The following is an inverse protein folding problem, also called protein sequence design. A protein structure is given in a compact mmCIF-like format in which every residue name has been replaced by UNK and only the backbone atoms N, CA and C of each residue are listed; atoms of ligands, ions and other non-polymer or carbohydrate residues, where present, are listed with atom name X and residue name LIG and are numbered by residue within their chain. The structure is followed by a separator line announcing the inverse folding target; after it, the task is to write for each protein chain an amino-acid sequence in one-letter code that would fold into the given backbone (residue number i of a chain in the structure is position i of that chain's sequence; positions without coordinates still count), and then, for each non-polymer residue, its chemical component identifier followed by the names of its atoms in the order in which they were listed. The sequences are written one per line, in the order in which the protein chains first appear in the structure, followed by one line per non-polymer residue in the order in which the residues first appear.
data_IF_059496780904
#
_entry.id   IF_059496780904
#
_cell.length_a   1.000
_cell.length_b   1.000
_cell.length_c   1.000
_cell.angle_alpha   90.00
_cell.angle_beta   90.00
_cell.angle_gamma   90.00
#
_symmetry.space_group_name_H-M   'P 1'
#
loop_
_entity.id
_entity.type
_entity.pdbx_description
1 polymer ?
#
# COMPACT_ATOMS: atom_id res chain seq x y z
N UNK A 1 1.61 7.61 -7.91
CA UNK A 1 0.43 6.74 -7.84
C UNK A 1 0.18 6.50 -9.45
N UNK A 2 -0.69 6.88 -10.10
CA UNK A 2 -1.01 6.98 -11.20
C UNK A 2 0.12 6.45 -12.18
N UNK A 3 1.02 7.43 -12.57
CA UNK A 3 2.18 7.11 -13.27
C UNK A 3 3.28 5.81 -13.11
N UNK A 4 3.16 5.43 -12.04
CA UNK A 4 4.21 4.23 -11.12
C UNK A 4 3.26 3.06 -11.96
N UNK A 5 1.97 2.80 -12.45
CA UNK A 5 1.05 1.58 -12.50
C UNK A 5 0.71 1.49 -13.67
N UNK A 6 1.44 1.53 -14.93
CA UNK A 6 1.45 1.66 -15.71
C UNK A 6 0.22 2.15 -16.82
N UNK A 7 -0.61 2.72 -16.15
CA UNK A 7 -1.64 3.62 -16.54
C UNK A 7 -0.84 5.43 -17.19
N UNK A 8 0.22 5.41 -17.52
CA UNK A 8 0.77 6.22 -18.48
C UNK A 8 -0.15 6.74 -19.85
N UNK A 9 -0.08 5.55 -20.63
CA UNK A 9 -1.09 5.83 -22.07
C UNK A 9 -2.46 6.23 -21.41
N UNK A 10 -2.73 6.04 -20.40
CA UNK A 10 -4.42 5.81 -20.36
C UNK A 10 -4.34 7.78 -19.73
N UNK A 11 -3.51 7.98 -18.77
CA UNK A 11 -3.22 9.19 -18.63
C UNK A 11 -3.22 10.71 -19.75
N UNK A 12 -1.79 9.66 -20.74
CA UNK A 12 -2.38 10.57 -22.01
C UNK A 12 -3.30 10.65 -22.76
N UNK A 13 -4.24 9.81 -22.82
CA UNK A 13 -5.20 9.71 -23.53
C UNK A 13 -6.01 10.86 -23.08
N UNK A 14 -6.25 10.47 -21.76
CA UNK A 14 -7.35 11.50 -21.15
C UNK A 14 -6.75 13.01 -21.01
N UNK A 15 -5.60 13.47 -21.05
CA UNK A 15 -5.09 14.57 -20.68
C UNK A 15 -4.99 15.02 -22.33
N UNK A 16 -5.07 14.06 -23.13
CA UNK A 16 -5.09 14.47 -24.93
C UNK A 16 -6.73 15.64 -25.22
N UNK A 17 -7.69 14.81 -24.60
CA UNK A 17 -9.23 15.35 -24.78
C UNK A 17 -9.31 16.94 -23.59
N UNK A 18 -8.09 17.23 -23.14
CA UNK A 18 -8.26 18.82 -22.21
C UNK A 18 -8.02 19.72 -23.39
N UNK A 19 -8.88 20.77 -22.84
CA UNK A 19 -8.33 22.01 -23.44
C UNK A 19 -6.75 22.32 -23.75
N UNK A 20 -6.23 23.02 -24.95
CA UNK A 20 -4.33 23.16 -24.62
C UNK A 20 -4.21 24.46 -23.65
N UNK A 21 -4.99 25.42 -23.52
CA UNK A 21 -4.93 26.05 -22.22
C UNK A 21 -5.80 25.75 -21.23
N UNK A 22 -4.62 25.62 -20.04
CA UNK A 22 -5.38 25.24 -18.58
C UNK A 22 -4.39 25.31 -17.75
N UNK A 23 -4.91 25.12 -16.40
CA UNK A 23 -3.66 25.09 -15.42
C UNK A 23 -3.33 23.40 -14.84
N UNK A 24 -2.49 23.18 -15.00
CA UNK A 24 -2.55 21.60 -14.81
C UNK A 24 -1.60 21.57 -13.42
N UNK A 25 -2.33 21.23 -12.23
CA UNK A 25 -1.65 20.87 -10.61
C UNK A 25 -1.01 19.19 -10.54
N UNK A 26 0.25 18.84 -10.06
CA UNK A 26 0.44 17.70 -10.43
C UNK A 26 1.18 17.35 -9.22
N UNK A 27 0.71 16.59 -7.97
CA UNK A 27 1.33 15.62 -6.63
C UNK A 27 1.88 14.81 -6.96
N UNK A 28 2.70 14.69 -5.63
CA UNK A 28 3.04 13.44 -5.79
C UNK A 28 3.97 13.11 -4.31
N UNK A 29 3.75 12.53 -3.94
CA UNK A 29 4.45 12.22 -2.40
C UNK A 29 5.80 11.87 -2.58
N UNK A 30 6.20 11.26 -4.01
CA UNK A 30 7.52 11.15 -4.59
C UNK A 30 8.22 11.60 -5.58
N UNK A 31 9.01 11.92 -5.55
CA UNK A 31 9.78 12.98 -6.99
C UNK A 31 11.17 12.11 -7.50
N UNK A 32 10.45 11.23 -8.05
CA UNK A 32 11.50 10.06 -8.72
C UNK A 32 11.77 10.95 -10.10
N UNK A 33 13.13 10.35 -10.55
CA UNK A 33 13.70 11.29 -11.97
C UNK A 33 12.78 11.21 -12.93
N UNK A 34 11.97 9.52 -13.04
CA UNK A 34 10.49 9.03 -14.14
C UNK A 34 9.35 10.14 -13.81
N UNK A 35 8.71 10.83 -12.58
CA UNK A 35 7.93 11.44 -12.19
C UNK A 35 8.33 12.56 -12.72
N UNK A 36 9.31 13.16 -12.83
CA UNK A 36 9.91 14.56 -12.94
C UNK A 36 9.67 14.72 -14.60
N UNK A 37 10.15 13.84 -15.16
CA UNK A 37 10.45 13.30 -16.97
C UNK A 37 8.52 13.80 -17.39
N UNK A 38 7.63 12.62 -16.58
CA UNK A 38 6.49 12.93 -16.72
C UNK A 38 5.52 14.08 -16.57
N UNK A 39 6.12 14.69 -14.98
CA UNK A 39 5.47 16.02 -14.53
C UNK A 39 5.85 16.98 -16.01
N UNK A 40 7.05 17.05 -16.46
CA UNK A 40 7.11 18.08 -17.74
C UNK A 40 6.45 18.01 -19.11
N UNK A 41 5.88 16.58 -18.99
CA UNK A 41 5.33 15.81 -20.43
C UNK A 41 3.86 16.88 -20.07
N UNK A 42 3.16 16.88 -19.24
CA UNK A 42 1.88 17.27 -18.97
C UNK A 42 1.83 18.75 -18.46
N UNK A 43 2.55 19.45 -18.08
CA UNK A 43 2.73 20.60 -17.22
C UNK A 43 3.57 21.57 -18.18
N UNK A 44 3.18 22.90 -18.60
CA UNK A 44 3.86 23.65 -19.06
C UNK A 44 4.46 24.74 -18.08
N UNK A 45 5.79 24.54 -17.86
CA UNK A 45 6.57 25.49 -17.39
C UNK A 45 6.11 25.60 -15.81
N UNK A 46 6.18 24.41 -15.35
CA UNK A 46 5.79 23.69 -13.97
C UNK A 46 6.73 24.36 -13.05
N UNK A 47 5.89 25.45 -12.24
CA UNK A 47 6.72 25.53 -10.50
C UNK A 47 6.78 24.67 -9.83
N UNK A 48 7.93 24.24 -9.46
CA UNK A 48 8.17 23.23 -8.21
C UNK A 48 8.11 23.28 -7.08
N UNK A 49 7.22 22.99 -5.68
CA UNK A 49 6.83 23.46 -4.70
C UNK A 49 7.36 22.03 -3.87
N UNK A 50 8.22 22.17 -3.32
CA UNK A 50 8.54 21.09 -2.31
C UNK A 50 8.59 21.31 -0.51
N UNK A 51 7.75 20.78 0.19
CA UNK A 51 7.46 20.58 0.94
C UNK A 51 8.10 19.94 1.84
N UNK A 52 8.62 19.01 2.07
CA UNK A 52 9.52 18.24 2.88
C UNK A 52 10.52 17.28 1.56
N UNK A 53 11.83 17.09 2.72
CA UNK A 53 13.15 15.61 1.61
C UNK A 53 12.36 14.57 1.90
N UNK A 54 12.87 13.85 0.69
CA UNK A 54 11.90 12.72 -0.30
C UNK A 54 12.25 12.02 0.82
N UNK A 55 11.34 10.87 1.15
CA UNK A 55 11.52 9.22 1.10
C UNK A 55 12.18 9.32 2.70
N UNK A 56 12.09 9.68 3.36
CA UNK A 56 11.85 9.38 5.23
C UNK A 56 10.79 8.89 5.49
N UNK A 57 10.84 7.18 6.23
CA UNK A 57 10.03 7.11 7.00
C UNK A 57 9.33 7.85 8.23
N UNK A 58 8.37 8.30 9.21
CA UNK A 58 7.94 9.25 10.01
C UNK A 58 9.40 8.41 11.18
N UNK A 59 9.51 9.35 11.94
CA UNK A 59 10.55 9.03 13.20
C UNK A 59 9.77 8.09 14.08
N UNK A 60 8.35 8.21 14.40
CA UNK A 60 7.49 7.71 14.62
C UNK A 60 7.63 5.79 14.36
N UNK A 61 7.98 5.47 13.23
CA UNK A 61 7.76 4.01 12.88
C UNK A 61 9.28 3.10 13.20
N UNK A 62 9.31 2.26 13.84
CA UNK A 62 9.66 1.26 14.30
C UNK A 62 9.98 0.01 12.79
N UNK A 63 11.23 -0.44 12.21
CA UNK A 63 11.65 -1.04 11.32
C UNK A 63 12.21 -2.14 11.63
N UNK A 64 11.57 -3.42 11.75
CA UNK A 64 12.58 -4.60 11.87
C UNK A 64 12.38 -5.28 10.34
N UNK A 65 13.68 -6.00 10.10
CA UNK A 65 13.97 -7.15 9.00
C UNK A 65 13.85 -8.50 9.77
N UNK A 66 12.80 -9.28 9.29
CA UNK A 66 12.95 -11.10 9.42
C UNK A 66 13.62 -11.92 8.12
N UNK A 67 14.60 -12.39 8.58
CA UNK A 67 15.20 -12.83 7.70
C UNK A 67 14.73 -14.56 8.13
N UNK A 68 13.87 -14.75 7.00
CA UNK A 68 13.67 -16.06 6.21
C UNK A 68 13.97 -17.34 5.21
N UNK A 69 13.33 -18.69 5.24
CA UNK A 69 13.62 -19.30 4.10
C UNK A 69 11.94 -19.03 3.64
N UNK A 70 11.64 -19.21 2.28
CA UNK A 70 10.61 -19.17 1.40
C UNK A 70 9.74 -19.77 1.98
N UNK A 71 9.89 -21.63 2.32
CA UNK A 71 8.91 -22.62 3.28
C UNK A 71 8.76 -21.97 4.46
N UNK A 72 9.63 -21.33 5.33
CA UNK A 72 8.81 -21.18 6.66
C UNK A 72 8.60 -19.59 6.60
N UNK A 73 8.38 -18.96 5.95
CA UNK A 73 7.69 -17.76 5.47
C UNK A 73 6.41 -17.02 6.57
N UNK A 74 5.55 -18.35 6.04
CA UNK A 74 4.24 -18.05 6.81
C UNK A 74 4.27 -18.41 8.36
N UNK A 75 4.95 -19.14 8.88
CA UNK A 75 5.66 -20.19 9.98
C UNK A 75 6.06 -18.65 11.06
N UNK A 76 6.93 -17.85 10.11
CA UNK A 76 7.95 -16.74 10.89
C UNK A 76 6.77 -15.49 11.12
N UNK A 77 5.56 -15.45 10.13
CA UNK A 77 4.74 -14.16 9.89
C UNK A 77 3.87 -14.94 11.44
N UNK A 78 3.39 -16.05 11.05
CA UNK A 78 2.60 -16.60 12.72
C UNK A 78 2.69 -16.25 14.04
N UNK A 79 4.36 -16.90 13.82
CA UNK A 79 4.94 -16.40 15.21
C UNK A 79 5.19 -15.23 15.58
N UNK A 80 5.80 -14.22 14.51
CA UNK A 80 5.48 -12.76 15.14
C UNK A 80 3.79 -11.83 15.65
N UNK A 81 3.08 -12.76 14.70
CA UNK A 81 1.83 -12.41 15.15
C UNK A 81 1.19 -12.71 16.61
N UNK A 82 2.02 -13.92 16.90
CA UNK A 82 2.00 -14.15 18.38
C UNK A 82 2.56 -13.91 19.48
N UNK A 83 4.00 -13.07 18.93
CA UNK A 83 4.96 -12.93 20.38
C UNK A 83 4.67 -11.14 20.29
N UNK A 84 3.92 -10.61 19.61
CA UNK A 84 3.49 -9.68 19.80
C UNK A 84 2.34 -9.08 20.08
N UNK A 85 2.12 -7.40 20.89
CA UNK A 85 0.77 -7.30 21.27
C UNK A 85 0.42 -6.78 20.03
N UNK A 86 -0.46 -7.41 18.87
CA UNK A 86 -1.00 -6.81 17.88
C UNK A 86 -2.76 -6.79 18.10
N UNK A 87 -2.73 -5.38 17.91
CA UNK A 87 -4.49 -5.30 17.93
C UNK A 87 -5.06 -5.39 16.48
N UNK A 88 -4.41 -4.93 15.76
CA UNK A 88 -4.86 -5.08 14.43
C UNK A 88 -3.24 -4.96 13.27
N UNK A 89 -3.36 -5.54 11.91
CA UNK A 89 -2.59 -5.23 11.36
C UNK A 89 -2.90 -5.46 9.63
N UNK A 90 -2.05 -4.64 9.02
CA UNK A 90 -2.46 -4.82 7.13
C UNK A 90 -1.27 -5.71 7.02
N UNK A 91 -1.22 -6.67 6.09
CA UNK A 91 -0.38 -7.80 5.51
C UNK A 91 0.05 -7.48 4.22
N UNK A 92 0.79 -7.10 3.44
CA UNK A 92 0.86 -6.53 2.49
C UNK A 92 1.94 -8.17 1.85
N UNK A 93 1.09 -8.58 0.30
CA UNK A 93 1.34 -9.46 -0.55
C UNK A 93 1.64 -8.78 -2.22
N UNK A 94 2.87 -9.48 -2.73
CA UNK A 94 3.42 -8.88 -4.11
C UNK A 94 2.13 -9.43 -4.93
N UNK A 95 1.22 -10.93 -4.70
CA UNK A 95 0.40 -11.12 -5.31
C UNK A 95 -0.51 -11.96 -5.34
N UNK A 96 -1.90 -11.55 -6.03
CA UNK A 96 -3.07 -12.13 -5.37
C UNK A 96 -3.65 -13.13 -5.03
N UNK A 97 -2.54 -14.38 -5.76
CA UNK A 97 -2.70 -15.72 -5.35
C UNK A 97 -2.40 -15.95 -4.10
N UNK A 98 -1.13 -15.16 -3.95
CA UNK A 98 -0.30 -15.53 -2.16
C UNK A 98 -1.72 -15.08 -0.94
N UNK A 99 -2.32 -14.02 -1.48
CA UNK A 99 -3.42 -13.49 -0.18
C UNK A 99 -4.59 -14.48 0.07
N UNK A 100 -4.85 -15.54 -0.78
CA UNK A 100 -5.52 -16.32 -0.85
C UNK A 100 -5.26 -17.40 0.01
N UNK A 101 -4.04 -17.86 -0.72
CA UNK A 101 -3.47 -18.56 0.11
C UNK A 101 -2.64 -18.66 1.60
N UNK A 102 -2.41 -17.55 1.56
CA UNK A 102 -1.96 -16.39 3.29
C UNK A 102 -3.62 -16.53 3.93
N UNK A 103 -4.47 -15.96 3.81
CA UNK A 103 -5.76 -15.86 4.47
C UNK A 103 -6.08 -17.17 4.84
N UNK A 104 -5.78 -17.97 3.71
CA UNK A 104 -6.55 -19.74 4.15
C UNK A 104 -5.70 -20.43 5.40
N UNK A 105 -4.12 -19.93 5.66
CA UNK A 105 -3.18 -20.01 5.95
C UNK A 105 -3.93 -19.63 7.63
N UNK A 106 -3.97 -18.78 7.88
CA UNK A 106 -4.27 -17.62 8.71
C UNK A 106 -5.23 -18.45 9.14
N UNK A 107 -6.67 -18.40 9.01
CA UNK A 107 -7.35 -18.60 9.18
C UNK A 107 -7.76 -20.15 9.84
N UNK A 108 -6.85 -21.17 9.19
CA UNK A 108 -6.63 -22.68 10.00
C UNK A 108 -6.04 -22.79 11.36
N UNK A 109 -4.86 -21.31 11.80
CA UNK A 109 -4.18 -21.20 12.89
C UNK A 109 -5.38 -20.15 14.06
N UNK A 110 -6.71 -20.08 13.31
CA UNK A 110 -7.52 -19.08 14.24
C UNK A 110 -7.14 -18.14 14.61
N UNK A 111 -6.62 -17.38 13.74
CA UNK A 111 -6.67 -15.28 13.14
C UNK A 111 -7.70 -15.41 12.62
N UNK A 112 -8.34 -14.31 12.97
CA UNK A 112 -9.32 -13.02 12.35
C UNK A 112 -8.69 -12.40 10.98
N UNK A 113 -9.20 -12.77 9.94
CA UNK A 113 -8.13 -12.28 8.87
C UNK A 113 -9.40 -12.16 7.95
N UNK A 114 -9.54 -11.04 7.00
CA UNK A 114 -9.95 -10.60 5.80
C UNK A 114 -8.60 -10.52 4.73
N UNK A 115 -9.61 -10.53 3.50
CA UNK A 115 -8.36 -10.15 2.10
C UNK A 115 -8.64 -9.02 1.74
N UNK A 116 -7.83 -8.16 0.63
CA UNK A 116 -8.22 -7.31 -0.01
C UNK A 116 -7.57 -7.24 -1.30
N UNK A 117 -8.21 -7.69 -2.55
CA UNK A 117 -7.64 -7.80 -3.61
C UNK A 117 -8.35 -7.51 -4.76
N UNK A 118 -7.77 -7.22 -6.29
CA UNK A 118 -8.45 -6.39 -7.44
C UNK A 118 -9.37 -7.73 -7.89
N UNK A 119 -9.55 -8.86 -7.67
CA UNK A 119 -10.51 -9.27 -8.19
C UNK A 119 -11.68 -8.97 -7.28
N UNK A 120 -11.62 -8.55 -5.88
CA UNK A 120 -13.45 -8.82 -5.39
C UNK A 120 -14.02 -7.14 -5.93
N UNK A 121 -15.50 -7.83 -6.19
CA UNK A 121 -16.48 -6.41 -6.05
C UNK A 121 -16.32 -5.36 -5.24
N UNK A 122 -16.39 -3.89 -6.00
CA UNK A 122 -16.48 -2.52 -5.12
C UNK A 122 -17.12 -3.32 -3.67
N UNK A 123 -18.17 -3.65 -3.53
CA UNK A 123 -18.96 -3.48 -2.52
C UNK A 123 -18.15 -4.65 -1.51
N UNK A 124 -17.65 -5.61 -1.69
CA UNK A 124 -16.98 -6.71 -0.62
C UNK A 124 -16.14 -6.34 -0.58
N UNK A 125 -14.89 -5.47 -1.06
CA UNK A 125 -13.58 -4.78 -0.70
C UNK A 125 -14.02 -3.53 0.58
N UNK A 126 -15.37 -3.24 0.19
CA UNK A 126 -15.77 -2.38 1.09
C UNK A 126 -16.06 -2.85 2.65
N UNK A 127 -16.84 -3.88 2.21
CA UNK A 127 -17.46 -4.78 3.64
C UNK A 127 -16.31 -5.26 4.47
N UNK A 128 -15.08 -5.50 4.00
CA UNK A 128 -13.79 -6.08 3.82
C UNK A 128 -12.94 -5.25 4.99
N UNK A 129 -13.17 -4.03 4.49
CA UNK A 129 -12.80 -2.43 5.30
C UNK A 129 -13.54 -2.21 6.08
N UNK A 130 -15.01 -2.10 6.46
CA UNK A 130 -15.71 -1.56 7.29
C UNK A 130 -15.51 -3.06 8.58
N UNK A 131 -15.05 -4.05 8.08
CA UNK A 131 -15.00 -4.98 8.98
C UNK A 131 -13.37 -4.95 10.09
N UNK A 132 -12.50 -4.56 9.10
CA UNK A 132 -11.30 -4.05 9.62
C UNK A 132 -11.27 -2.84 10.36
N UNK A 133 -11.93 -2.25 10.18
CA UNK A 133 -12.40 -0.49 10.41
C UNK A 133 -12.96 -0.75 12.13
N UNK A 134 -13.83 -1.77 12.27
CA UNK A 134 -14.90 -1.90 13.47
C UNK A 134 -14.36 -2.94 14.29
N UNK A 135 -12.78 -3.19 14.27
CA UNK A 135 -12.09 -4.07 15.22
C UNK A 135 -13.35 -5.53 15.49
N UNK A 136 -14.06 -5.72 13.89
CA UNK A 136 -14.40 -7.33 14.00
C UNK A 136 -13.42 -8.42 13.13
N UNK A 137 -12.77 -7.71 12.54
CA UNK A 137 -11.63 -8.56 12.06
C UNK A 137 -9.98 -7.95 12.02
N UNK A 138 -9.15 -8.66 12.94
CA UNK A 138 -7.71 -7.96 13.23
C UNK A 138 -6.94 -8.12 12.11
N UNK A 139 -6.92 -8.85 11.00
CA UNK A 139 -5.51 -9.05 10.00
C UNK A 139 -6.37 -8.61 8.76
N UNK A 140 -5.79 -7.63 8.10
CA UNK A 140 -6.04 -7.20 6.61
C UNK A 140 -5.42 -7.76 5.92
N UNK A 141 -5.20 -8.61 4.94
CA UNK A 141 -4.34 -9.30 4.29
C UNK A 141 -4.34 -8.54 2.78
N UNK A 142 -3.54 -7.83 1.97
CA UNK A 142 -3.87 -6.76 1.18
C UNK A 142 -2.89 -7.33 -0.31
N UNK A 143 -3.35 -6.73 -1.45
CA UNK A 143 -2.11 -6.60 -1.87
C UNK A 143 -1.62 -5.24 -2.12
N UNK A 144 -0.54 -4.40 -2.34
CA UNK A 144 -0.09 -2.98 -2.22
C UNK A 144 -1.33 -1.94 -2.95
N UNK A 145 -1.56 -2.14 -4.41
CA UNK A 145 -2.65 -1.86 -4.96
C UNK A 145 -3.43 -1.57 -4.49
N UNK A 146 -4.54 -3.09 -4.24
CA UNK A 146 -5.88 -2.52 -3.98
C UNK A 146 -5.87 -1.90 -2.35
N UNK A 147 -4.31 -1.68 -1.65
CA UNK A 147 -4.54 -0.92 -0.33
C UNK A 147 -4.32 0.05 -0.30
N UNK A 148 -3.65 0.49 -1.99
CA UNK A 148 -3.43 1.72 -2.01
C UNK A 148 -4.41 3.06 -2.30
N UNK A 149 -5.04 4.14 -1.54
CA UNK A 149 -5.37 5.00 -1.49
C UNK A 149 -6.58 4.60 -0.49
N UNK A 150 -6.54 3.67 0.09
CA UNK A 150 -7.68 3.37 1.37
C UNK A 150 -6.86 3.82 2.43
N UNK A 151 -8.40 5.41 3.10
CA UNK A 151 -8.24 5.14 4.71
C UNK A 151 -8.52 4.56 5.69
N UNK A 152 -7.29 4.00 6.16
CA UNK A 152 -7.06 2.59 7.03
C UNK A 152 -6.48 3.27 8.08
N UNK A 153 -7.44 3.65 9.36
CA UNK A 153 -6.68 4.35 10.83
C UNK A 153 -6.54 3.54 11.11
N UNK A 154 -5.15 3.90 12.26
CA UNK A 154 -5.06 3.23 13.64
C UNK A 154 -4.21 1.99 13.50
N UNK A 155 -3.81 1.41 12.31
CA UNK A 155 -2.87 0.35 12.40
C UNK A 155 -1.70 0.11 13.03
N UNK A 156 -1.61 -0.55 13.99
CA UNK A 156 -0.84 -1.03 14.93
C UNK A 156 0.63 -1.49 14.29
N UNK A 157 0.26 -2.49 13.58
CA UNK A 157 1.33 -3.05 12.85
C UNK A 157 1.23 -3.53 11.02
N UNK A 158 2.56 -3.23 10.21
CA UNK A 158 2.36 -3.43 9.25
C UNK A 158 3.67 -4.81 9.08
N UNK A 159 2.84 -5.63 7.88
CA UNK A 159 3.72 -6.66 7.78
C UNK A 159 3.99 -6.66 6.03
N UNK A 160 5.28 -6.52 5.70
CA UNK A 160 5.57 -6.74 4.38
C UNK A 160 5.84 -8.40 4.37
N UNK A 161 4.83 -9.02 4.12
CA UNK A 161 4.86 -10.34 3.65
C UNK A 161 6.21 -10.57 2.78
N UNK A 162 5.64 -9.94 1.64
CA UNK A 162 6.86 -9.40 0.50
C UNK A 162 7.24 -8.27 0.45
N UNK A 163 8.66 -8.18 0.34
CA UNK A 163 8.87 -7.00 0.22
C UNK A 163 9.34 -6.61 -1.50
N UNK A 164 8.02 -4.94 -1.43
CA UNK A 164 7.87 -4.64 -3.29
C UNK A 164 9.16 -4.21 -3.97
N UNK A 165 9.06 -4.94 -4.84
CA UNK A 165 10.11 -4.52 -6.14
C UNK A 165 10.46 -3.27 -6.23
N UNK A 166 9.65 -2.17 -6.00
CA UNK A 166 9.78 -0.87 -5.25
C UNK A 166 10.27 -0.01 -4.27
N UNK A 167 11.40 0.47 -4.15
CA UNK A 167 11.64 1.35 -2.10
C UNK A 167 10.72 2.17 -2.24
N UNK A 168 9.89 2.62 -2.70
CA UNK A 168 8.77 4.01 -2.95
C UNK A 168 7.88 3.11 -2.56
N UNK A 169 7.47 2.03 -3.02
CA UNK A 169 5.85 0.95 -2.40
C UNK A 169 6.42 0.68 -1.02
N UNK A 170 7.73 0.40 -0.74
CA UNK A 170 7.99 0.07 0.61
C UNK A 170 7.67 1.02 1.96
N UNK A 171 8.14 2.58 1.73
CA UNK A 171 7.90 3.89 1.98
C UNK A 171 6.27 3.91 2.37
N UNK A 172 5.93 3.64 1.43
CA UNK A 172 3.81 3.91 1.42
C UNK A 172 3.57 3.17 2.15
N UNK A 173 3.70 1.62 2.59
CA UNK A 173 3.10 0.90 3.14
C UNK A 173 3.21 0.72 4.50
N UNK A 174 4.62 1.67 4.46
CA UNK A 174 4.97 2.35 6.38
C UNK A 174 3.76 2.90 6.80
N UNK A 175 3.62 4.15 5.59
CA UNK A 175 2.82 4.97 6.53
C UNK A 175 2.16 4.69 6.67
N UNK A 176 1.14 3.47 6.28
CA UNK A 176 -0.40 3.43 6.33
C UNK A 176 -0.29 2.90 8.07
N UNK A 177 0.97 2.50 8.82
CA UNK A 177 0.99 2.93 10.69
C UNK A 177 1.26 3.75 10.88
N UNK A 178 1.47 5.05 10.07
CA UNK A 178 1.43 6.59 11.13
C UNK A 178 0.15 7.27 10.57
N UNK A 179 -0.41 7.11 9.60
CA UNK A 179 -1.91 7.75 9.45
C UNK A 179 -3.38 7.78 11.34
N UNK A 180 -2.53 7.18 11.71
CA UNK A 180 -3.03 6.81 13.46
C UNK A 180 -2.66 8.03 14.58
N UNK A 181 -2.27 8.43 14.70
CA UNK A 181 -1.77 10.11 15.21
C UNK A 181 -2.16 11.80 15.19
#
# INVERSE_FOLDING_TARGET
RMLDMGFIPDVERIVSFLPVIRQTLFFSATLSEEIHTIGRKFVMNPKLIEVAKPASTADTISQNLVRTTFKKKREALRDLLRSQDIQNAVIFCNRKRDISTLLSSMKRHGFSATGLHGDMTQSARLAALDEFKNGQIALLVASDVAARGLDIPSVSHVFNFDVPPNPDCLLYTSDAADEGH
#
